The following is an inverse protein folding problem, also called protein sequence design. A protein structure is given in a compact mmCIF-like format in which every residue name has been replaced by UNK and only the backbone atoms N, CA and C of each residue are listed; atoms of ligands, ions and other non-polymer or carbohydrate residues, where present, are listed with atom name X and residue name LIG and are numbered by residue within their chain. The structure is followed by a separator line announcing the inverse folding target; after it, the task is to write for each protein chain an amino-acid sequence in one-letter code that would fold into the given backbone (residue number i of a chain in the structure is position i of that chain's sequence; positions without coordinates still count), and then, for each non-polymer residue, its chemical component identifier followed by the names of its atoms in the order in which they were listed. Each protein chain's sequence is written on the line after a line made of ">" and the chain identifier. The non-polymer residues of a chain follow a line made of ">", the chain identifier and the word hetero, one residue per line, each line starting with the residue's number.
data_IF_288921826204
#
_entry.id   IF_288921826204
#
_cell.length_a   1.000
_cell.length_b   1.000
_cell.length_c   1.000
_cell.angle_alpha   90.00
_cell.angle_beta   90.00
_cell.angle_gamma   90.00
#
_symmetry.space_group_name_H-M   'P 1'
#
loop_
_entity.id
_entity.type
_entity.pdbx_description
1 polymer ?
#
# COMPACT_ATOMS: atom_id res chain seq x y z
N UNK A 1 -24.47 -7.78 8.81
CA UNK A 1 -22.56 -7.86 8.73
C UNK A 1 -21.90 -6.87 7.89
N UNK A 2 -21.32 -6.09 8.33
CA UNK A 2 -20.54 -5.06 7.59
C UNK A 2 -19.93 -4.49 9.17
N UNK A 3 -18.47 -4.71 9.20
CA UNK A 3 -17.40 -4.02 10.00
C UNK A 3 -16.22 -4.07 10.60
N UNK A 4 -15.56 -5.36 9.73
CA UNK A 4 -14.26 -5.90 10.40
C UNK A 4 -13.47 -5.71 9.25
N UNK A 5 -12.99 -4.63 8.28
CA UNK A 5 -12.02 -4.38 7.43
C UNK A 5 -11.76 -2.43 7.99
N UNK A 6 -13.14 -2.41 7.98
CA UNK A 6 -12.75 -0.53 8.49
C UNK A 6 -12.07 -0.24 9.50
N UNK A 7 -12.64 -0.49 10.57
CA UNK A 7 -11.67 -0.52 12.18
C UNK A 7 -10.15 -0.96 11.87
N UNK A 8 -9.66 -1.73 11.30
CA UNK A 8 -8.73 -2.16 11.13
C UNK A 8 -7.53 -0.77 10.28
N UNK A 9 -7.95 -0.32 9.01
CA UNK A 9 -6.89 0.76 8.41
C UNK A 9 -6.61 1.88 9.33
N UNK A 10 -7.52 2.60 9.51
CA UNK A 10 -7.30 3.86 10.04
C UNK A 10 -6.41 3.43 11.02
N UNK A 11 -6.62 2.36 12.31
CA UNK A 11 -5.43 2.01 13.26
C UNK A 11 -3.71 1.79 12.98
N UNK A 12 -3.72 1.11 12.06
CA UNK A 12 -2.66 0.77 11.23
C UNK A 12 -2.12 1.68 10.60
N UNK A 13 -2.79 2.68 9.70
CA UNK A 13 -2.22 3.71 9.34
C UNK A 13 -1.69 4.72 10.35
N UNK A 14 -2.72 4.66 11.60
CA UNK A 14 -2.59 6.09 12.41
C UNK A 14 -1.31 5.68 13.11
N UNK A 15 -1.20 4.44 13.64
CA UNK A 15 0.49 3.71 14.33
C UNK A 15 1.36 4.02 13.16
N UNK A 16 1.19 3.96 11.77
CA UNK A 16 2.52 4.68 11.25
C UNK A 16 2.34 5.64 11.23
N UNK A 17 1.72 7.23 11.18
CA UNK A 17 1.61 7.94 11.07
C UNK A 17 2.04 8.56 12.53
N UNK A 18 1.95 7.98 13.70
CA UNK A 18 2.41 8.24 14.79
C UNK A 18 3.56 7.94 15.24
N UNK A 19 4.25 6.94 14.77
CA UNK A 19 5.16 5.87 15.41
C UNK A 19 6.48 6.39 14.52
N UNK A 20 5.82 7.17 13.36
CA UNK A 20 6.69 7.84 11.91
C UNK A 20 7.69 8.78 12.90
N UNK A 21 9.31 8.86 12.22
CA UNK A 21 10.58 9.60 12.96
C UNK A 21 9.57 11.22 11.64
N UNK A 22 9.17 10.91 10.63
CA UNK A 22 8.84 11.92 9.84
C UNK A 22 7.80 12.84 10.37
N UNK A 23 8.11 13.67 10.11
CA UNK A 23 6.96 15.22 10.10
C UNK A 23 5.40 14.96 8.97
N UNK A 24 4.36 14.79 9.46
CA UNK A 24 3.60 15.28 8.29
C UNK A 24 3.81 16.27 6.93
N UNK A 25 4.25 17.09 7.16
CA UNK A 25 5.08 17.92 5.95
C UNK A 25 6.27 17.18 5.53
N UNK A 26 7.18 16.59 5.65
CA UNK A 26 7.71 15.66 4.89
C UNK A 26 7.15 14.70 4.23
N UNK A 27 6.24 13.79 5.11
CA UNK A 27 5.52 13.01 4.35
C UNK A 27 4.58 13.44 3.12
N UNK A 28 3.88 14.77 3.80
CA UNK A 28 3.40 15.53 2.58
C UNK A 28 4.18 15.59 1.11
N UNK A 29 5.58 16.36 1.20
CA UNK A 29 6.60 16.96 0.08
C UNK A 29 6.54 15.61 -0.71
N UNK A 30 6.86 14.32 0.12
CA UNK A 30 7.53 12.92 -0.56
C UNK A 30 6.19 12.16 -1.62
N UNK A 31 5.34 12.19 -0.56
CA UNK A 31 3.93 11.33 -1.17
C UNK A 31 3.13 12.20 -2.15
N UNK A 32 3.00 13.26 -2.00
CA UNK A 32 1.82 14.64 -2.50
C UNK A 32 0.99 14.48 -1.97
N UNK A 33 0.78 13.92 -1.11
CA UNK A 33 -0.82 14.13 0.31
C UNK A 33 -0.90 15.24 0.64
N UNK A 34 -1.80 15.87 1.04
CA UNK A 34 -2.10 16.83 1.32
C UNK A 34 -1.63 16.69 2.83
N UNK A 35 -0.63 17.62 3.80
CA UNK A 35 -0.69 17.84 5.27
C UNK A 35 -2.64 17.83 5.68
N UNK A 36 -3.63 18.00 5.05
CA UNK A 36 -5.17 18.14 5.84
C UNK A 36 -4.85 16.92 5.92
N UNK A 37 -4.77 16.00 4.68
CA UNK A 37 -5.44 14.63 4.39
C UNK A 37 -4.34 13.66 5.38
N UNK A 38 -3.30 13.58 5.59
CA UNK A 38 -2.65 13.27 6.28
C UNK A 38 -3.11 13.26 7.92
N UNK A 39 -3.33 14.65 8.42
CA UNK A 39 -3.74 14.88 9.76
C UNK A 39 -4.86 14.26 10.09
N UNK A 40 -6.43 14.17 8.99
CA UNK A 40 -6.85 13.41 9.55
C UNK A 40 -7.38 12.20 9.82
N UNK A 41 -6.16 11.54 8.74
CA UNK A 41 -6.23 10.11 9.06
C UNK A 41 -5.06 9.55 10.54
N UNK A 42 -4.28 10.72 10.57
CA UNK A 42 -3.90 10.13 11.88
C UNK A 42 -4.65 10.39 13.15
N UNK A 43 -5.91 11.24 13.10
CA UNK A 43 -6.87 11.70 13.99
C UNK A 43 -8.09 9.96 13.70
N UNK A 44 -7.27 8.90 12.79
CA UNK A 44 -8.38 7.66 12.65
C UNK A 44 -9.43 8.17 11.52
N UNK A 45 -9.93 8.95 10.80
CA UNK A 45 -10.68 9.00 9.88
C UNK A 45 -10.44 7.92 9.06
N UNK A 46 -11.17 7.69 8.54
CA UNK A 46 -10.81 6.32 7.49
C UNK A 46 -10.38 6.90 6.22
N UNK A 47 -9.35 6.44 4.93
CA UNK A 47 -8.90 6.93 4.13
C UNK A 47 -10.34 6.20 2.76
N UNK A 48 -9.73 7.57 2.07
CA UNK A 48 -11.78 7.27 1.26
C UNK A 48 -11.06 6.88 -0.27
N UNK A 49 -9.68 7.97 -0.56
CA UNK A 49 -8.70 7.60 -1.65
C UNK A 49 -7.86 5.97 -1.64
N UNK A 50 -8.05 5.42 -2.09
CA UNK A 50 -6.68 4.38 -1.65
C UNK A 50 -5.75 4.94 -2.87
N UNK A 51 -5.64 5.37 -3.80
CA UNK A 51 -4.30 6.06 -4.66
C UNK A 51 -3.21 6.87 -3.48
N UNK A 52 -3.99 7.87 -2.81
CA UNK A 52 -3.23 8.63 -2.07
C UNK A 52 -2.73 7.43 -0.55
N UNK A 53 -3.58 6.41 0.02
CA UNK A 53 -3.10 5.61 1.02
C UNK A 53 -2.11 4.61 0.16
N UNK A 54 -2.10 4.47 -1.08
CA UNK A 54 -1.04 3.50 -1.09
C UNK A 54 0.14 4.37 -1.29
N UNK A 55 0.31 5.20 -2.11
CA UNK A 55 1.54 6.64 -1.93
C UNK A 55 2.02 6.58 -0.45
N UNK A 56 1.40 6.77 0.42
CA UNK A 56 1.91 6.65 1.87
C UNK A 56 2.20 5.25 2.73
N UNK A 57 1.50 4.19 2.25
CA UNK A 57 2.25 3.05 2.45
C UNK A 57 3.14 2.61 2.00
N UNK A 58 3.56 3.14 0.55
CA UNK A 58 4.72 2.59 0.10
C UNK A 58 5.99 3.52 0.59
N UNK A 59 5.84 4.84 0.77
CA UNK A 59 6.84 5.64 1.28
C UNK A 59 7.49 4.99 2.75
N UNK A 60 6.37 4.26 3.33
CA UNK A 60 6.59 3.88 4.58
C UNK A 60 7.18 2.21 4.31
N UNK A 61 7.77 1.72 3.28
CA UNK A 61 8.17 0.38 3.09
C UNK A 61 6.16 -0.52 3.36
N UNK A 62 5.50 -0.40 3.40
CA UNK A 62 4.15 -1.01 3.37
C UNK A 62 3.85 -1.19 1.95
N UNK A 63 3.17 -2.39 1.98
CA UNK A 63 1.99 -2.65 1.06
C UNK A 63 0.67 -2.09 1.05
N UNK A 64 0.36 -1.79 0.17
CA UNK A 64 -1.56 -1.21 0.15
C UNK A 64 -2.36 -2.01 0.88
N UNK A 65 -2.45 -3.87 0.70
CA UNK A 65 -2.44 -4.89 1.59
C UNK A 65 -2.65 -4.71 2.67
N UNK A 66 -0.99 -4.57 3.57
CA UNK A 66 -0.81 -4.94 4.81
C UNK A 66 -1.09 -3.62 5.61
N UNK A 67 -1.85 -2.37 5.00
CA UNK A 67 -2.56 -1.61 5.48
C UNK A 67 -3.72 -1.84 5.78
N UNK A 68 -3.93 -2.46 4.39
CA UNK A 68 -5.80 -2.74 4.55
C UNK A 68 -6.33 -3.78 5.29
N UNK A 69 -5.28 -5.00 5.39
CA UNK A 69 -5.99 -6.20 6.06
C UNK A 69 -4.93 -6.36 7.52
N UNK A 70 -3.86 -6.01 7.31
CA UNK A 70 -2.81 -6.01 8.51
C UNK A 70 -2.33 -7.33 8.06
N UNK A 71 -1.82 -8.06 7.15
CA UNK A 71 -1.39 -8.76 6.92
C UNK A 71 -0.99 -8.94 5.61
N UNK A 72 0.10 -9.46 5.21
CA UNK A 72 1.53 -9.63 4.11
C UNK A 72 0.70 -9.88 3.05
N UNK A 73 0.83 -9.59 1.52
CA UNK A 73 -0.08 -9.69 0.92
C UNK A 73 -0.05 -10.84 0.03
N UNK A 74 -0.99 -12.03 0.06
CA UNK A 74 -0.59 -13.19 -0.43
C UNK A 74 -0.09 -13.49 -1.64
N UNK A 75 -0.23 -12.30 -2.82
CA UNK A 75 0.29 -12.24 -3.88
C UNK A 75 1.57 -11.13 -4.32
N UNK A 76 2.16 -10.65 -3.14
CA UNK A 76 3.71 -10.34 -3.03
C UNK A 76 4.22 -11.16 -2.41
N UNK A 77 4.37 -12.44 -3.08
CA UNK A 77 5.67 -13.92 -3.09
C UNK A 77 6.90 -12.91 -4.10
N UNK A 78 7.63 -12.44 -3.38
CA UNK A 78 9.06 -12.21 -3.60
C UNK A 78 9.10 -13.08 -4.55
N UNK A 79 8.87 -13.30 -5.97
CA UNK A 79 9.67 -14.20 -6.75
C UNK A 79 11.07 -14.09 -6.89
N UNK A 80 11.80 -15.13 -6.32
CA UNK A 80 13.25 -14.60 -6.76
C UNK A 80 13.55 -14.73 -8.37
N UNK A 81 14.31 -13.52 -8.57
CA UNK A 81 14.25 -13.32 -10.29
C UNK A 81 14.97 -14.56 -10.59
N UNK A 82 15.46 -15.00 -10.15
CA UNK A 82 16.35 -16.40 -10.69
C UNK A 82 15.21 -17.32 -11.05
N UNK A 83 14.45 -17.37 -10.16
CA UNK A 83 13.50 -18.63 -9.80
C UNK A 83 12.24 -18.11 -11.28
N UNK A 84 12.65 -16.86 -11.66
CA UNK A 84 11.51 -16.06 -12.70
C UNK A 84 12.24 -16.68 -13.80
N UNK A 85 13.52 -16.31 -14.17
CA UNK A 85 14.48 -16.48 -15.00
C UNK A 85 14.45 -18.00 -15.76
N UNK A 86 14.73 -19.21 -14.77
CA UNK A 86 14.69 -20.49 -14.80
C UNK A 86 13.59 -21.17 -15.87
N UNK A 87 12.04 -20.22 -15.01
CA UNK A 87 10.89 -20.97 -15.60
C UNK A 87 10.54 -20.54 -16.86
N UNK A 88 11.57 -18.75 -17.35
CA UNK A 88 10.89 -18.09 -18.83
C UNK A 88 12.03 -19.18 -19.57
N UNK A 89 13.01 -19.38 -18.99
CA UNK A 89 14.04 -20.27 -20.10
C UNK A 89 13.21 -21.68 -20.14
N UNK A 90 12.88 -22.43 -19.50
CA UNK A 90 12.25 -23.15 -19.41
C UNK A 90 11.36 -23.59 -19.94
N UNK A 91 10.76 -22.62 -20.67
CA UNK A 91 9.12 -22.26 -21.33
C UNK A 91 7.95 -22.58 -20.23
N UNK A 92 8.33 -22.27 -19.03
CA UNK A 92 7.20 -22.95 -18.13
C UNK A 92 6.37 -21.39 -17.63
N UNK A 93 5.66 -20.70 -18.54
CA UNK A 93 4.96 -19.59 -18.01
C UNK A 93 3.93 -19.26 -19.11
N UNK A 94 2.40 -18.76 -18.71
CA UNK A 94 1.41 -18.12 -19.13
C UNK A 94 1.64 -16.68 -18.89
N UNK A 95 1.17 -16.44 -20.02
CA UNK A 95 1.36 -14.95 -20.86
C UNK A 95 -0.13 -14.19 -20.48
N UNK A 96 -0.66 -13.59 -19.71
CA UNK A 96 -2.12 -13.38 -19.75
C UNK A 96 -1.49 -11.63 -20.43
N UNK A 97 -2.17 -11.02 -21.60
CA UNK A 97 -2.00 -9.93 -21.95
C UNK A 97 -3.13 -8.73 -21.58
N UNK A 98 -3.30 -7.82 -20.96
CA UNK A 98 -4.54 -7.11 -20.60
C UNK A 98 -4.31 -5.38 -21.29
N UNK A 99 -5.46 -4.95 -22.02
CA UNK A 99 -5.20 -3.55 -22.59
C UNK A 99 -5.06 -2.71 -21.15
N UNK A 100 -3.82 -1.50 -20.96
CA UNK A 100 -3.85 -0.51 -20.28
C UNK A 100 -5.05 0.07 -20.71
N UNK A 101 -5.43 0.41 -19.31
CA UNK A 101 -6.43 1.40 -19.39
C UNK A 101 -5.78 2.37 -19.25
N UNK A 102 -5.36 3.64 -20.22
CA UNK A 102 -5.11 5.16 -19.48
C UNK A 102 -6.12 5.72 -18.44
N UNK A 103 -6.00 6.54 -17.21
CA UNK A 103 -6.85 7.30 -16.85
C UNK A 103 -6.20 8.27 -16.95
#
# INVERSE_FOLDING_TARGET
>A
MKARGSMLVSKILQAILKESRYTLREISKETGVSISTLTDWQSGRTPRDLEKLRRVAHFFGHSLHEILFGEPDPLEKEVPKDWLIERIENGEFEIILRRKNEN
#
